data_IF_940322509027
#
_entry.id   IF_940322509027
#
_cell.length_a   1.000
_cell.length_b   1.000
_cell.length_c   1.000
_cell.angle_alpha   90.00
_cell.angle_beta   90.00
_cell.angle_gamma   90.00
#
_symmetry.space_group_name_H-M   'P 1'
#
loop_
_entity.id
_entity.type
_entity.pdbx_description
1 polymer ?
#
# COMPACT_ATOMS: atom_id res chain seq x y z
N UNK A 1 -6.74 17.20 6.48
CA UNK A 1 -7.25 15.56 5.93
C UNK A 1 -6.13 14.95 5.31
N UNK A 2 -5.89 13.44 5.49
CA UNK A 2 -4.76 13.27 4.86
C UNK A 2 -4.81 12.52 2.95
N UNK A 3 -4.32 13.13 2.61
CA UNK A 3 -4.07 12.63 0.70
C UNK A 3 -3.43 11.42 0.96
N UNK A 4 -4.21 10.97 0.08
CA UNK A 4 -3.60 9.46 -0.23
C UNK A 4 -3.40 9.17 -1.87
N UNK A 5 -2.32 8.80 -2.22
CA UNK A 5 -2.33 9.06 -3.95
C UNK A 5 -1.65 7.19 -4.80
N UNK A 6 -1.68 6.99 -5.46
CA UNK A 6 -0.97 5.87 -5.85
C UNK A 6 0.05 5.62 -6.98
N UNK A 7 1.29 4.92 -7.24
CA UNK A 7 1.28 4.92 -8.12
C UNK A 7 0.84 3.67 -9.60
N UNK A 8 1.04 3.96 -11.01
CA UNK A 8 0.46 2.97 -12.13
C UNK A 8 0.52 1.53 -11.34
N UNK A 9 2.08 1.03 -11.12
CA UNK A 9 2.55 -0.08 -10.72
C UNK A 9 1.21 -0.63 -9.52
N UNK A 10 1.23 -0.11 -7.92
CA UNK A 10 0.04 -0.34 -7.24
C UNK A 10 -0.99 -0.70 -7.96
N UNK A 11 -1.72 0.38 -8.69
CA UNK A 11 -3.31 0.61 -9.71
C UNK A 11 -3.35 -1.06 -10.64
N UNK A 12 -2.29 -1.53 -11.28
CA UNK A 12 -2.33 -2.52 -11.64
C UNK A 12 -2.35 -3.29 -11.37
N UNK A 13 -1.56 -3.48 -10.43
CA UNK A 13 -1.56 -4.96 -9.50
C UNK A 13 -2.51 -4.89 -8.56
N UNK A 14 -3.68 -3.98 -7.98
CA UNK A 14 -4.68 -4.00 -7.59
C UNK A 14 -5.83 -4.55 -8.72
N UNK A 15 -5.60 -4.06 -9.47
CA UNK A 15 -6.57 -4.40 -10.41
C UNK A 15 -6.54 -6.20 -10.69
N UNK A 16 -5.16 -6.20 -11.37
CA UNK A 16 -4.23 -8.01 -11.70
C UNK A 16 -5.43 -8.80 -9.66
N UNK A 17 -5.49 -8.58 -9.08
CA UNK A 17 -5.52 -9.51 -8.06
C UNK A 17 -6.99 -9.36 -7.55
N UNK A 18 -8.10 -8.23 -8.17
CA UNK A 18 -9.13 -8.14 -7.91
C UNK A 18 -9.62 -9.32 -9.05
N UNK A 19 -9.09 -8.97 -10.57
CA UNK A 19 -9.86 -10.46 -10.97
C UNK A 19 -10.13 -11.42 -10.85
N UNK A 20 -9.15 -11.93 -9.56
CA UNK A 20 -9.54 -13.16 -9.05
C UNK A 20 -10.41 -13.20 -7.92
N UNK A 21 -11.30 -14.30 -7.78
CA UNK A 21 -12.23 -13.85 -6.66
C UNK A 21 -11.90 -14.07 -5.33
N UNK A 22 -10.43 -14.82 -5.10
CA UNK A 22 -9.89 -15.20 -3.96
C UNK A 22 -9.44 -13.55 -3.32
N UNK A 23 -8.55 -12.84 -4.30
CA UNK A 23 -8.23 -11.44 -3.34
C UNK A 23 -9.17 -10.37 -3.92
N UNK A 24 -10.60 -10.62 -4.09
CA UNK A 24 -11.61 -9.64 -4.41
C UNK A 24 -11.47 -8.21 -3.28
N UNK A 25 -11.46 -8.54 -2.07
CA UNK A 25 -11.47 -7.49 -1.05
C UNK A 25 -10.02 -7.02 -0.60
N UNK A 26 -9.20 -6.84 -1.40
CA UNK A 26 -7.66 -6.50 -1.41
C UNK A 26 -7.67 -5.28 -0.96
N UNK A 27 -8.68 -4.41 -1.73
CA UNK A 27 -8.66 -2.97 -1.76
C UNK A 27 -9.88 -2.13 -0.44
N UNK A 28 -11.06 -2.98 0.24
CA UNK A 28 -11.43 -3.47 1.34
C UNK A 28 -10.68 -3.26 2.68
N UNK A 29 -10.05 -4.33 2.51
CA UNK A 29 -8.41 -4.64 3.35
C UNK A 29 -7.86 -3.40 3.60
N UNK A 30 -7.43 -2.76 2.63
CA UNK A 30 -6.84 -1.18 2.35
C UNK A 30 -7.76 -0.45 3.29
N UNK A 31 -8.48 0.05 2.71
CA UNK A 31 -9.12 1.40 2.76
C UNK A 31 -9.47 0.85 4.38
N UNK A 32 -10.29 -0.67 5.13
CA UNK A 32 -10.26 -0.66 6.57
C UNK A 32 -8.78 -0.09 7.42
N UNK A 33 -7.58 -0.69 6.81
CA UNK A 33 -6.47 -0.34 7.40
C UNK A 33 -6.25 1.20 8.18
N UNK A 34 -6.87 1.93 6.96
CA UNK A 34 -6.23 3.58 7.13
C UNK A 34 -7.50 4.31 7.52
N UNK A 35 -8.72 3.65 7.96
CA UNK A 35 -9.97 4.25 7.83
C UNK A 35 -10.17 5.05 9.59
N UNK A 36 -9.92 6.31 9.57
CA UNK A 36 -9.96 6.48 11.46
C UNK A 36 -8.78 6.79 12.01
N UNK A 37 -7.46 6.18 11.01
CA UNK A 37 -5.79 6.51 11.72
C UNK A 37 -5.75 8.47 11.27
N UNK A 38 -4.52 8.77 12.20
CA UNK A 38 -4.36 9.98 12.36
C UNK A 38 -3.03 9.87 11.50
N UNK A 39 -2.50 10.88 10.56
CA UNK A 39 -1.21 11.01 10.13
C UNK A 39 0.01 10.52 11.34
N UNK A 40 -0.59 10.78 12.23
CA UNK A 40 0.73 10.00 13.48
C UNK A 40 0.55 8.64 13.39
N UNK A 41 -0.52 8.21 13.65
CA UNK A 41 -0.55 6.71 13.80
C UNK A 41 0.04 6.22 12.60
N UNK A 42 -0.33 6.92 11.27
CA UNK A 42 0.80 6.20 10.07
C UNK A 42 1.67 6.27 10.42
N UNK A 43 2.36 7.02 10.49
CA UNK A 43 4.11 7.50 10.75
C UNK A 43 4.42 6.73 11.76
N UNK A 44 3.68 6.37 13.06
CA UNK A 44 4.44 6.11 13.87
C UNK A 44 4.79 4.46 13.60
N UNK A 45 3.37 3.51 12.66
CA UNK A 45 3.19 2.63 12.04
C UNK A 45 3.25 1.41 12.89
N UNK A 46 2.73 0.48 12.96
CA UNK A 46 2.84 -0.75 13.19
C UNK A 46 3.63 -1.93 12.17
N UNK A 47 4.35 -1.58 11.53
CA UNK A 47 4.67 -2.10 9.94
C UNK A 47 6.26 -2.35 9.94
N UNK A 48 6.58 -2.83 9.08
CA UNK A 48 8.01 -3.12 9.26
C UNK A 48 8.62 -1.75 8.32
N UNK A 49 9.30 -1.07 8.90
CA UNK A 49 10.56 0.12 8.66
C UNK A 49 10.73 -0.45 7.59
N UNK A 50 10.76 0.00 6.26
CA UNK A 50 11.70 -0.55 4.98
C UNK A 50 12.80 0.44 4.69
N UNK A 51 12.89 1.96 5.05
CA UNK A 51 13.56 2.86 4.80
C UNK A 51 13.11 4.29 5.43
N UNK A 52 14.29 4.92 5.87
CA UNK A 52 13.45 5.90 6.17
C UNK A 52 14.49 7.04 6.07
N UNK A 53 14.33 8.38 5.37
CA UNK A 53 14.92 10.12 5.04
C UNK A 53 14.74 10.85 6.29
N UNK A 54 15.09 11.87 5.54
CA UNK A 54 14.71 13.42 6.79
C UNK A 54 13.20 13.81 5.77
N UNK A 55 12.83 13.59 5.04
CA UNK A 55 11.97 13.85 4.39
C UNK A 55 10.62 12.64 4.01
N UNK A 56 10.94 11.19 4.65
CA UNK A 56 9.68 10.65 4.39
C UNK A 56 10.20 8.97 4.85
N UNK A 57 9.22 8.25 5.06
CA UNK A 57 9.04 6.81 5.57
C UNK A 57 8.83 5.49 4.22
N UNK A 58 9.26 4.65 4.34
CA UNK A 58 8.89 3.51 3.42
C UNK A 58 8.45 2.41 4.42
N UNK A 59 6.86 1.68 4.63
CA UNK A 59 6.58 1.06 5.42
C UNK A 59 5.85 -0.26 4.43
N UNK A 60 6.53 -1.43 5.15
CA UNK A 60 5.66 -2.66 4.67
C UNK A 60 4.83 -3.08 5.90
N UNK A 61 3.38 -2.24 5.61
CA UNK A 61 2.84 -2.98 6.42
C UNK A 61 1.86 -4.37 6.28
N UNK A 62 1.63 -5.55 7.11
CA UNK A 62 0.60 -6.53 6.97
C UNK A 62 -0.75 -6.48 7.15
N UNK A 63 -1.49 -7.20 6.30
CA UNK A 63 -2.64 -6.61 6.34
C UNK A 63 -3.59 -8.21 6.26
N UNK A 64 -4.43 -8.67 7.38
CA UNK A 64 -5.21 -9.61 6.63
C UNK A 64 -5.66 -9.73 5.12
N UNK A 65 -6.18 -10.61 5.23
CA UNK A 65 -6.90 -11.41 3.81
C UNK A 65 -8.18 -11.69 4.17
N UNK A 66 -9.00 -11.36 4.80
CA UNK A 66 -10.24 -11.50 5.84
C UNK A 66 -11.19 -12.63 4.58
N UNK A 67 -11.11 -12.26 3.29
CA UNK A 67 -11.76 -13.34 2.38
C UNK A 67 -11.37 -14.61 2.30
N UNK A 68 -9.99 -14.91 2.67
CA UNK A 68 -9.48 -15.93 2.66
C UNK A 68 -9.28 -16.70 4.16
N UNK A 69 -9.70 -16.12 4.89
CA UNK A 69 -9.38 -16.02 6.18
C UNK A 69 -8.08 -16.56 6.80
N UNK A 70 -7.16 -15.41 6.29
CA UNK A 70 -5.98 -15.73 6.38
C UNK A 70 -5.49 -13.95 7.35
N UNK A 71 -4.53 -14.42 8.34
CA UNK A 71 -4.15 -13.44 9.37
C UNK A 71 -3.36 -12.61 9.13
N UNK A 72 -2.74 -11.19 9.80
CA UNK A 72 -2.26 -10.33 9.19
C UNK A 72 -0.22 -11.08 8.61
N UNK A 73 0.08 -11.72 9.19
CA UNK A 73 0.97 -12.89 8.71
C UNK A 73 1.06 -13.67 7.21
N UNK A 74 -0.22 -13.90 7.23
CA UNK A 74 0.00 -14.65 6.00
C UNK A 74 -1.13 -14.08 4.86
N UNK A 75 -1.51 -12.82 5.66
CA UNK A 75 -2.10 -12.21 3.92
C UNK A 75 -1.97 -11.34 3.20
N UNK A 76 -2.14 -9.51 3.13
CA UNK A 76 -0.91 -9.30 2.07
C UNK A 76 -0.08 -8.37 2.65
N UNK A 77 0.59 -7.72 1.54
CA UNK A 77 1.75 -6.75 1.84
C UNK A 77 1.49 -5.48 1.27
N UNK A 78 1.22 -4.39 2.01
CA UNK A 78 1.25 -3.10 1.45
C UNK A 78 2.31 -2.40 1.74
N UNK A 79 3.21 -2.10 0.64
CA UNK A 79 4.45 -0.73 0.62
C UNK A 79 3.88 0.43 -0.05
N UNK A 80 3.93 0.71 1.41
CA UNK A 80 3.50 2.71 0.93
C UNK A 80 4.78 3.15 1.26
N UNK A 81 4.45 4.88 1.05
CA UNK A 81 5.78 5.68 1.34
C UNK A 81 4.28 6.70 2.18
N UNK A 82 5.22 7.17 3.57
CA UNK A 82 4.33 8.56 4.06
C UNK A 82 5.57 9.54 4.27
N UNK A 83 5.21 11.03 3.84
CA UNK A 83 5.98 11.98 4.21
C UNK A 83 5.91 12.32 5.91
N UNK A 84 7.02 12.79 6.64
CA UNK A 84 6.90 13.30 7.34
C UNK A 84 6.61 15.00 8.06
N UNK A 85 6.83 15.74 6.89
CA UNK A 85 6.15 16.68 7.03
C UNK A 85 4.60 17.26 6.56
N UNK A 86 4.09 16.49 5.84
CA UNK A 86 3.13 16.39 5.49
C UNK A 86 1.86 15.61 5.46
N UNK A 87 0.65 15.40 5.51
CA UNK A 87 0.00 14.66 5.73
C UNK A 87 -0.46 14.09 4.02
N UNK A 88 0.56 13.14 3.81
CA UNK A 88 0.41 12.54 2.13
C UNK A 88 1.14 11.08 2.53
N UNK A 89 0.08 10.37 1.56
CA UNK A 89 0.63 9.06 1.85
C UNK A 89 0.94 8.32 0.06
N UNK A 90 2.16 7.49 -0.25
CA UNK A 90 1.89 7.47 -1.39
C UNK A 90 1.97 5.78 -1.51
N UNK A 91 1.01 4.88 -2.04
CA UNK A 91 0.84 3.17 -2.43
C UNK A 91 1.52 2.97 -3.68
N UNK A 92 2.93 2.16 -2.73
CA UNK A 92 3.56 1.90 -4.38
C UNK A 92 3.50 0.68 -4.77
N UNK A 93 3.00 -0.26 -3.69
CA UNK A 93 2.56 -1.96 -4.27
C UNK A 93 2.20 -2.63 -3.22
N UNK A 94 1.42 -3.53 -3.77
CA UNK A 94 0.33 -4.41 -3.02
C UNK A 94 0.91 -6.05 -3.09
N UNK A 95 0.80 -7.40 -2.37
CA UNK A 95 1.07 -8.43 -2.90
C UNK A 95 0.76 -9.18 -1.82
N UNK A 96 -0.37 -10.09 -2.14
CA UNK A 96 -0.14 -11.51 -1.21
C UNK A 96 0.87 -12.21 -0.57
N UNK A 97 0.92 -12.85 0.25
CA UNK A 97 2.13 -13.31 1.05
C UNK A 97 1.97 -15.03 0.58
N UNK A 98 0.37 -15.34 0.99
CA UNK A 98 0.14 -16.94 0.03
C UNK A 98 -1.26 -17.08 -0.81
N UNK A 99 -1.15 -17.79 -1.18
CA UNK A 99 -1.99 -18.48 -2.62
C UNK A 99 -1.26 -18.30 -4.11
N UNK A 100 -1.53 -18.75 -4.91
CA UNK A 100 -1.19 -18.19 -6.33
C UNK A 100 -0.71 -17.12 -6.55
N UNK A 101 -0.92 -16.09 -6.38
CA UNK A 101 -0.40 -14.51 -6.84
C UNK A 101 0.70 -14.30 -5.45
N UNK A 102 1.05 -15.52 -4.17
CA UNK A 102 1.79 -15.44 -3.39
C UNK A 102 3.23 -15.04 -3.44
N UNK A 103 3.88 -14.09 -3.11
CA UNK A 103 5.10 -13.78 -2.74
C UNK A 103 5.92 -13.73 -1.50
N UNK A 104 6.71 -14.48 -1.26
CA UNK A 104 7.20 -14.33 0.09
C UNK A 104 7.96 -13.54 0.66
N UNK A 105 8.81 -12.98 -0.39
CA UNK A 105 9.66 -11.31 -0.18
C UNK A 105 9.58 -10.80 -0.91
N UNK A 106 9.72 -9.89 -0.91
CA UNK A 106 10.15 -8.65 -2.33
C UNK A 106 11.57 -8.37 -2.36
N UNK A 107 11.90 -8.27 -2.87
CA UNK A 107 13.39 -7.92 -3.01
C UNK A 107 13.47 -6.22 -2.97
N UNK A 108 14.81 -5.60 -2.33
CA UNK A 108 15.15 -4.33 -2.01
C UNK A 108 15.20 -3.62 -3.73
N UNK A 109 15.61 -4.08 -4.85
CA UNK A 109 15.93 -4.26 -6.01
C UNK A 109 13.79 -3.39 -6.36
N UNK A 110 13.24 -4.55 -5.92
CA UNK A 110 11.75 -4.15 -6.63
C UNK A 110 11.31 -3.11 -5.76
N UNK A 111 11.93 -2.81 -4.25
CA UNK A 111 11.08 -1.35 -3.66
C UNK A 111 12.03 -0.55 -4.69
N UNK A 112 12.90 -0.42 -4.75
CA UNK A 112 13.71 0.61 -5.49
C UNK A 112 12.72 1.04 -7.17
N UNK A 113 12.75 0.29 -7.34
CA UNK A 113 12.14 0.31 -8.43
C UNK A 113 10.95 0.79 -8.36
N UNK A 114 10.16 0.72 -7.60
CA UNK A 114 8.78 1.30 -7.21
C UNK A 114 9.49 2.46 -7.00
N UNK A 115 10.22 3.18 -5.80
CA UNK A 115 10.41 4.47 -5.21
C UNK A 115 11.16 5.42 -7.20
N UNK A 116 11.79 4.45 -7.94
CA UNK A 116 11.90 5.30 -9.18
C UNK A 116 10.83 5.64 -9.88
N UNK A 117 9.86 5.29 -9.90
CA UNK A 117 8.78 5.14 -10.74
C UNK A 117 7.60 6.29 -9.81
N UNK A 118 8.04 6.26 -8.58
CA UNK A 118 7.01 7.30 -7.72
C UNK A 118 7.56 8.66 -8.52
N UNK A 119 9.17 8.78 -7.96
CA UNK A 119 9.67 9.84 -8.60
C UNK A 119 9.48 10.29 -10.23
N UNK A 120 9.08 9.65 -10.97
CA UNK A 120 9.21 9.43 -12.89
C UNK A 120 7.74 10.36 -12.25
N UNK A 121 6.78 9.56 -11.78
CA UNK A 121 5.24 9.84 -11.76
C UNK A 121 4.90 11.18 -10.92
N UNK A 122 5.59 11.74 -9.98
CA UNK A 122 5.52 12.88 -9.63
C UNK A 122 5.60 13.73 -10.54
N UNK A 123 7.17 13.47 -10.83
CA UNK A 123 7.46 14.70 -12.36
C UNK A 123 6.10 15.31 -13.17
N UNK A 124 5.78 13.81 -13.37
CA UNK A 124 4.91 13.98 -14.67
C UNK A 124 3.52 14.24 -14.30
N UNK A 125 2.83 14.51 -12.82
CA UNK A 125 1.66 14.95 -12.36
C UNK A 125 0.72 13.43 -12.95
N UNK A 126 1.47 12.36 -12.57
CA UNK A 126 0.62 11.09 -12.84
C UNK A 126 0.38 10.18 -12.08
N UNK A 127 1.04 10.67 -10.51
CA UNK A 127 -0.01 10.25 -9.28
C UNK A 127 -1.56 10.03 -9.41
N UNK A 128 -2.42 9.12 -8.79
CA UNK A 128 -3.63 8.97 -8.89
C UNK A 128 -4.07 9.16 -7.50
N UNK A 129 -4.83 10.25 -6.87
CA UNK A 129 -5.51 9.95 -5.94
C UNK A 129 -5.96 8.68 -5.67
N UNK A 130 -6.12 8.19 -4.33
CA UNK A 130 -6.80 7.03 -3.96
C UNK A 130 -7.63 7.29 -2.84
N UNK A 131 -9.42 7.06 -3.16
CA UNK A 131 -9.98 7.16 -1.67
C UNK A 131 -10.11 6.18 -0.70
N UNK A 132 -10.13 6.22 0.44
CA UNK A 132 -9.82 5.81 1.52
C UNK A 132 -11.38 5.63 2.17
N UNK A 133 -12.34 6.57 2.03
CA UNK A 133 -13.35 7.06 2.43
C UNK A 133 -14.29 6.28 1.98
N UNK A 134 -14.75 6.53 0.49
CA UNK A 134 -15.65 5.32 -0.12
C UNK A 134 -16.07 3.89 0.27
N UNK A 135 -17.18 3.68 0.85
CA UNK A 135 -17.65 2.27 0.74
C UNK A 135 -19.02 3.10 1.31
N UNK A 136 -20.00 3.83 0.80
CA UNK A 136 -20.80 3.95 0.86
C UNK A 136 -21.49 3.51 -0.16
N UNK A 137 -22.54 2.77 -0.68
CA UNK A 137 -23.09 2.14 -0.95
C UNK A 137 -23.82 0.60 -0.87
#
# INVERSE_FOLDING_TARGET
MIEFYSISDFRRQVIRLLKKKEYSEVEKEIKNEFKGKTIEDIRINRGILVRETGFFKIIKLRLSDKKRNLSKSNGYRLIYLVFKNKEMVIFLFVYPKRGNMGIITVSEQTIKCHLGQFLKEKEKNLLQQYNILSDEN
#
